data_IF_173401329164
#
_entry.id   IF_173401329164
#
_cell.length_a   1.000
_cell.length_b   1.000
_cell.length_c   1.000
_cell.angle_alpha   90.00
_cell.angle_beta   90.00
_cell.angle_gamma   90.00
#
_symmetry.space_group_name_H-M   'P 1'
#
loop_
_entity.id
_entity.type
_entity.pdbx_description
1 polymer ?
#
# COMPACT_ATOMS: atom_id res chain seq x y z
N UNK A 1 -29.18 0.58 -4.40
CA UNK A 1 -29.14 0.73 -3.10
C UNK A 1 -27.74 -0.55 -2.34
N UNK A 2 -26.52 -0.09 -2.75
CA UNK A 2 -25.15 -0.63 -1.96
C UNK A 2 -25.28 -0.57 -0.75
N UNK A 3 -25.95 -1.57 -0.26
CA UNK A 3 -25.57 -2.04 0.89
C UNK A 3 -24.09 -2.39 1.92
N UNK A 4 -24.23 -1.76 3.22
CA UNK A 4 -23.17 -0.97 3.98
C UNK A 4 -21.74 -2.36 3.56
N UNK A 5 -22.19 -3.81 3.36
CA UNK A 5 -21.24 -5.04 2.88
C UNK A 5 -20.32 -4.93 1.43
N UNK A 6 -21.31 -4.13 0.74
CA UNK A 6 -20.79 -4.28 -0.83
C UNK A 6 -19.05 -3.53 -0.66
N UNK A 7 -19.04 -2.88 -0.54
CA UNK A 7 -17.63 -1.99 -0.72
C UNK A 7 -16.77 -2.85 -0.29
N UNK A 8 -16.62 -3.61 1.15
CA UNK A 8 -15.75 -4.72 1.93
C UNK A 8 -15.55 -5.78 1.13
N UNK A 9 -16.67 -6.20 0.51
CA UNK A 9 -16.98 -7.58 -0.57
C UNK A 9 -15.73 -7.25 -1.95
N UNK A 10 -16.18 -6.27 -2.11
CA UNK A 10 -15.50 -5.44 -3.66
C UNK A 10 -13.79 -6.10 -3.78
N UNK A 11 -13.68 -4.96 -1.74
CA UNK A 11 -12.43 -4.47 -1.53
C UNK A 11 -11.21 -6.44 -2.25
N UNK A 12 -12.16 -7.03 -0.90
CA UNK A 12 -11.59 -8.39 -1.03
C UNK A 12 -11.46 -9.18 -2.07
N UNK A 13 -12.36 -8.89 -2.84
CA UNK A 13 -12.67 -9.50 -4.07
C UNK A 13 -11.59 -9.36 -4.93
N UNK A 14 -10.94 -8.16 -5.08
CA UNK A 14 -10.31 -7.25 -5.83
C UNK A 14 -8.84 -7.84 -5.17
N UNK A 15 -8.62 -7.86 -4.05
CA UNK A 15 -6.99 -8.58 -3.27
C UNK A 15 -6.93 -9.70 -4.12
N UNK A 16 -8.11 -10.61 -3.61
CA UNK A 16 -8.28 -12.19 -4.09
C UNK A 16 -7.94 -12.33 -5.71
N UNK A 17 -8.85 -11.24 -6.83
CA UNK A 17 -8.22 -11.15 -7.76
C UNK A 17 -6.84 -10.62 -8.13
N UNK A 18 -5.67 -9.99 -7.50
CA UNK A 18 -4.73 -9.65 -7.33
C UNK A 18 -3.69 -10.89 -6.83
N UNK A 19 -4.32 -12.07 -6.29
CA UNK A 19 -3.41 -12.89 -5.47
C UNK A 19 -3.47 -13.88 -6.59
N UNK A 20 -4.72 -14.15 -7.29
CA UNK A 20 -4.96 -14.90 -8.51
C UNK A 20 -4.50 -14.96 -9.53
N UNK A 21 -4.26 -13.86 -9.81
CA UNK A 21 -3.27 -13.50 -10.97
C UNK A 21 -1.95 -13.32 -10.84
N UNK A 22 -1.33 -12.64 -9.82
CA UNK A 22 0.07 -13.34 -9.60
C UNK A 22 0.28 -14.87 -9.58
N UNK A 23 -0.62 -15.83 -8.40
CA UNK A 23 -0.77 -17.41 -8.73
C UNK A 23 -0.86 -18.22 -10.12
N UNK A 24 -1.15 -16.97 -10.96
CA UNK A 24 -1.72 -17.91 -12.48
C UNK A 24 -0.79 -16.99 -13.62
N UNK A 25 0.49 -16.50 -13.08
CA UNK A 25 1.45 -15.65 -13.50
C UNK A 25 1.01 -14.87 -15.16
N UNK A 26 -0.39 -14.71 -14.66
CA UNK A 26 -1.47 -13.73 -15.54
C UNK A 26 -1.00 -12.59 -15.57
N UNK A 27 -0.40 -11.56 -14.74
CA UNK A 27 0.55 -10.32 -14.36
C UNK A 27 1.21 -11.12 -13.18
N UNK A 28 2.78 -9.63 -13.58
CA UNK A 28 3.77 -9.70 -12.49
C UNK A 28 3.64 -8.19 -12.32
N UNK A 29 3.31 -6.90 -11.81
CA UNK A 29 2.69 -5.80 -11.75
C UNK A 29 1.25 -5.51 -11.68
N UNK A 30 1.10 -4.89 -10.50
CA UNK A 30 -0.18 -4.62 -10.43
C UNK A 30 -0.34 -3.01 -9.24
N UNK A 31 -1.32 -2.17 -9.97
CA UNK A 31 -1.80 -1.24 -8.68
C UNK A 31 -3.19 -0.95 -8.52
N UNK A 32 -2.94 -0.75 -7.04
CA UNK A 32 -4.29 -0.74 -6.86
C UNK A 32 -4.67 0.25 -6.00
N UNK A 33 -6.16 1.14 -5.97
CA UNK A 33 -5.92 2.17 -5.56
C UNK A 33 -7.11 2.15 -4.61
N UNK A 34 -7.01 1.81 -3.15
CA UNK A 34 -8.33 1.93 -2.23
C UNK A 34 -9.14 2.55 -2.17
N UNK A 35 -8.89 3.67 -1.97
CA UNK A 35 -9.61 5.51 -2.22
C UNK A 35 -9.30 6.47 -3.11
N UNK A 36 -10.16 6.71 -3.70
CA UNK A 36 -10.05 7.93 -4.89
C UNK A 36 -10.25 9.21 -3.98
N UNK A 37 -9.17 9.72 -4.53
CA UNK A 37 -9.25 11.64 -3.11
C UNK A 37 -11.13 12.29 -3.99
N UNK A 38 -11.30 12.74 -4.65
CA UNK A 38 -12.54 12.96 -5.08
C UNK A 38 -13.66 12.33 -5.92
N UNK A 39 -14.61 12.55 -5.53
CA UNK A 39 -16.05 12.13 -6.41
C UNK A 39 -16.70 11.52 -5.47
N UNK A 40 -18.27 12.34 -5.59
CA UNK A 40 -19.42 11.35 -5.23
C UNK A 40 -19.67 10.17 -6.25
N UNK A 41 -18.80 9.77 -7.39
CA UNK A 41 -19.37 8.66 -7.89
C UNK A 41 -18.42 7.51 -8.16
N UNK A 42 -17.37 7.30 -7.26
CA UNK A 42 -16.56 6.56 -6.98
C UNK A 42 -17.16 5.39 -6.04
N UNK A 43 -17.29 4.19 -5.91
CA UNK A 43 -17.47 3.35 -5.02
C UNK A 43 -16.04 3.28 -3.81
N UNK A 44 -14.96 3.81 -4.66
CA UNK A 44 -14.25 4.21 -3.27
C UNK A 44 -13.96 4.51 -2.63
N UNK A 45 -14.66 6.00 -2.14
CA UNK A 45 -15.16 6.57 -1.58
C UNK A 45 -16.49 6.70 -0.52
N UNK A 46 -17.13 5.47 -0.87
CA UNK A 46 -18.02 4.95 -0.04
C UNK A 46 -17.25 4.07 1.06
N UNK A 47 -16.19 3.60 0.84
CA UNK A 47 -15.32 2.74 1.80
C UNK A 47 -15.62 3.08 3.22
N UNK A 48 -15.43 4.26 3.43
CA UNK A 48 -15.10 4.67 5.08
C UNK A 48 -16.87 4.23 5.62
N UNK A 49 -17.76 4.02 4.94
CA UNK A 49 -19.32 4.12 5.36
C UNK A 49 -19.27 2.55 5.87
N UNK A 50 -18.72 1.46 5.04
CA UNK A 50 -18.54 -0.07 6.21
C UNK A 50 -18.15 0.52 7.82
N UNK A 51 -17.70 1.67 7.62
CA UNK A 51 -16.79 1.32 9.49
C UNK A 51 -17.88 2.60 10.01
N UNK A 52 -18.98 3.01 9.55
CA UNK A 52 -20.57 3.70 9.75
C UNK A 52 -19.91 5.53 10.07
N UNK A 53 -18.99 5.63 9.11
CA UNK A 53 -18.83 6.98 9.00
C UNK A 53 -19.53 7.52 7.99
N UNK A 54 -20.32 8.94 8.04
CA UNK A 54 -20.77 9.57 7.23
C UNK A 54 -19.79 10.84 6.05
N UNK A 55 -18.60 10.46 6.25
CA UNK A 55 -17.88 11.30 5.49
C UNK A 55 -16.88 10.12 4.60
N UNK A 56 -16.33 10.69 3.62
CA UNK A 56 -15.38 10.03 2.20
C UNK A 56 -14.02 9.77 3.68
N UNK A 57 -13.27 9.25 2.71
CA UNK A 57 -11.65 9.15 2.94
C UNK A 57 -11.36 10.64 2.94
N UNK A 58 -11.63 11.37 2.22
CA UNK A 58 -10.58 12.54 1.77
C UNK A 58 -11.41 13.53 3.39
N UNK A 59 -12.58 13.80 3.35
CA UNK A 59 -13.30 14.16 4.64
C UNK A 59 -12.61 13.26 5.83
N UNK A 60 -12.46 12.57 5.96
CA UNK A 60 -11.79 12.26 7.52
C UNK A 60 -10.10 12.54 7.66
N UNK A 61 -9.47 12.85 6.50
CA UNK A 61 -8.17 12.76 6.59
C UNK A 61 -8.21 14.67 6.85
N UNK A 62 -8.79 15.69 6.53
CA UNK A 62 -9.33 16.38 6.78
C UNK A 62 -9.89 16.78 8.19
N UNK A 63 -10.06 15.71 9.13
CA UNK A 63 -10.72 16.29 10.49
C UNK A 63 -9.53 15.02 11.64
N UNK A 64 -8.79 14.56 10.87
CA UNK A 64 -8.10 13.80 12.17
C UNK A 64 -7.19 14.73 12.79
N UNK A 65 -7.13 15.27 12.82
CA UNK A 65 -6.24 16.44 13.64
C UNK A 65 -6.73 17.28 15.09
N UNK A 66 -7.94 16.64 15.13
CA UNK A 66 -9.43 16.97 16.25
C UNK A 66 -10.03 16.15 16.64
N UNK A 67 -9.87 15.56 17.75
CA UNK A 67 -10.76 14.80 19.13
C UNK A 67 -10.99 13.51 18.16
N UNK A 68 -12.01 12.95 17.97
CA UNK A 68 -13.05 12.29 17.20
C UNK A 68 -12.96 11.67 16.00
N UNK A 69 -12.00 12.97 15.09
CA UNK A 69 -11.94 12.58 13.95
C UNK A 69 -10.38 11.70 13.82
N UNK A 70 -9.76 12.03 15.13
CA UNK A 70 -8.06 11.45 14.86
C UNK A 70 -8.80 9.80 15.34
N UNK A 71 -9.46 9.69 16.21
CA UNK A 71 -9.84 8.01 16.62
C UNK A 71 -10.41 7.92 15.31
N UNK A 72 -11.67 8.32 14.51
CA UNK A 72 -12.32 7.80 13.06
C UNK A 72 -11.38 7.52 12.04
N UNK A 73 -10.20 8.54 11.85
CA UNK A 73 -9.13 8.83 10.68
C UNK A 73 -8.73 7.56 11.06
N UNK A 74 -7.80 7.10 12.48
CA UNK A 74 -7.42 5.59 12.87
C UNK A 74 -7.88 4.62 12.27
N UNK A 75 -8.92 4.51 12.89
CA UNK A 75 -10.02 3.19 12.42
C UNK A 75 -9.80 3.06 10.95
N UNK A 76 -10.36 4.17 10.08
CA UNK A 76 -9.93 3.86 8.75
C UNK A 76 -8.53 3.37 8.11
N UNK A 77 -7.44 4.01 8.41
CA UNK A 77 -6.27 3.49 8.59
C UNK A 77 -6.36 2.12 8.66
N UNK A 78 -6.51 1.30 10.00
CA UNK A 78 -6.21 0.38 10.39
C UNK A 78 -6.94 -0.41 9.76
N UNK A 79 -8.10 -0.23 9.12
CA UNK A 79 -9.24 -1.20 8.12
C UNK A 79 -8.43 -1.49 6.96
N UNK A 80 -7.39 -0.04 6.19
CA UNK A 80 -6.69 -0.54 5.28
C UNK A 80 -5.64 -1.20 5.66
N UNK A 81 -4.21 -1.01 6.66
CA UNK A 81 -3.67 -1.54 6.79
C UNK A 81 -4.93 -3.36 7.14
N UNK A 82 -5.64 -3.58 7.93
CA UNK A 82 -6.08 -5.21 7.43
C UNK A 82 -6.27 -5.70 6.52
N UNK A 83 -6.79 -4.61 5.00
CA UNK A 83 -6.50 -5.18 3.89
C UNK A 83 -5.25 -5.62 3.22
N UNK A 84 -4.49 -4.91 3.37
CA UNK A 84 -3.20 -5.17 3.29
C UNK A 84 -2.32 -6.44 4.07
N UNK A 85 -2.77 -6.81 5.24
CA UNK A 85 -2.47 -7.78 5.39
C UNK A 85 -2.93 -9.13 5.03
N UNK A 86 -4.59 -9.28 4.68
CA UNK A 86 -5.25 -10.30 3.85
C UNK A 86 -4.51 -10.38 2.92
N UNK A 87 -4.09 -9.18 1.67
CA UNK A 87 -3.76 -9.69 0.58
C UNK A 87 -2.06 -10.35 1.00
N UNK A 88 -0.97 -10.20 1.96
CA UNK A 88 -0.22 -10.97 2.14
C UNK A 88 -0.29 -12.27 2.75
N UNK A 89 -1.59 -12.46 3.39
CA UNK A 89 -1.98 -14.00 3.88
C UNK A 89 -2.08 -14.83 2.64
N UNK A 90 -3.14 -14.22 1.74
CA UNK A 90 -3.39 -14.90 0.60
C UNK A 90 -2.08 -15.11 -0.23
N UNK A 91 -1.35 -13.90 -0.62
CA UNK A 91 -0.20 -14.65 -1.30
C UNK A 91 0.95 -15.49 -0.65
N UNK A 92 0.76 -15.65 1.17
CA UNK A 92 1.95 -16.39 1.28
C UNK A 92 1.43 -17.93 1.67
N UNK A 93 -0.16 -18.23 1.37
CA UNK A 93 -0.87 -19.37 1.27
C UNK A 93 -0.42 -20.43 -0.39
N UNK A 94 0.16 -18.98 -0.72
CA UNK A 94 0.02 -19.62 -2.30
C UNK A 94 1.59 -20.58 -2.43
N UNK A 95 2.36 -21.80 -2.48
CA UNK A 95 3.31 -22.23 -2.92
C UNK A 95 3.90 -21.92 -4.19
N UNK A 96 5.49 -21.06 -3.94
CA UNK A 96 6.19 -21.24 -5.12
C UNK A 96 7.72 -21.18 -5.05
N UNK A 97 8.22 -22.66 -5.84
CA UNK A 97 9.20 -22.84 -5.43
C UNK A 97 9.48 -23.44 -4.17
N UNK A 98 10.64 -22.83 -3.50
CA UNK A 98 11.07 -23.40 -2.01
C UNK A 98 10.17 -22.10 -1.05
N UNK A 99 9.50 -21.78 -1.91
CA UNK A 99 9.01 -20.32 -0.76
C UNK A 99 7.27 -20.20 -1.07
N UNK A 100 7.12 -18.93 -1.04
CA UNK A 100 5.88 -18.67 -1.51
C UNK A 100 5.46 -17.18 -2.46
N UNK A 101 4.55 -17.18 -3.02
CA UNK A 101 4.13 -16.23 -3.95
C UNK A 101 4.85 -14.41 -3.13
N UNK A 102 4.76 -14.42 -1.97
CA UNK A 102 4.59 -13.52 -1.01
C UNK A 102 6.42 -13.10 -0.83
N UNK A 103 7.15 -14.74 -0.63
CA UNK A 103 8.58 -14.59 -0.69
C UNK A 103 9.08 -13.90 -1.84
N UNK A 104 8.15 -13.97 -2.84
CA UNK A 104 8.72 -13.28 -4.50
C UNK A 104 8.03 -12.36 -4.80
N UNK A 105 7.17 -11.69 -3.98
CA UNK A 105 6.54 -10.21 -4.23
C UNK A 105 6.45 -9.35 -3.36
N UNK A 106 7.59 -8.11 -4.39
CA UNK A 106 7.91 -6.70 -3.19
C UNK A 106 5.83 -6.16 -3.34
N UNK A 107 5.63 -5.88 -2.18
CA UNK A 107 4.60 -4.99 -1.82
C UNK A 107 5.21 -3.60 -1.07
N UNK A 108 4.88 -2.69 -2.22
CA UNK A 108 5.01 -1.18 -1.17
C UNK A 108 3.69 -0.44 -1.43
N UNK A 109 3.40 -0.70 -0.06
CA UNK A 109 2.11 0.13 -0.08
C UNK A 109 2.26 1.95 1.20
N UNK A 110 1.39 2.46 0.81
CA UNK A 110 1.24 3.86 1.70
C UNK A 110 0.53 4.78 0.89
N UNK A 111 0.54 6.24 1.22
CA UNK A 111 0.11 7.34 0.41
C UNK A 111 1.00 8.24 0.12
N UNK A 112 0.50 9.30 -0.83
CA UNK A 112 1.51 10.59 -1.36
C UNK A 112 1.05 11.69 -0.73
N UNK A 113 0.78 11.66 1.05
CA UNK A 113 0.50 12.49 1.32
C UNK A 113 0.66 12.20 2.91
N UNK A 114 1.09 13.16 3.68
CA UNK A 114 1.42 12.95 5.42
C UNK A 114 0.18 13.33 5.90
N UNK A 115 0.13 15.29 6.02
CA UNK A 115 -0.39 16.00 6.57
C UNK A 115 -1.25 17.01 6.11
N UNK A 116 -2.49 17.42 5.60
CA UNK A 116 -3.03 18.62 4.81
C UNK A 116 -2.67 18.73 3.51
N UNK A 117 -2.26 17.52 3.10
CA UNK A 117 -1.99 18.04 1.45
C UNK A 117 -0.08 18.04 0.86
N UNK A 118 0.35 17.61 2.26
CA UNK A 118 2.22 17.73 1.89
C UNK A 118 2.54 16.28 1.89
N UNK A 119 3.28 16.34 0.82
CA UNK A 119 3.67 15.66 0.32
C UNK A 119 5.28 14.78 0.83
N UNK A 120 5.90 15.04 1.95
CA UNK A 120 6.83 15.28 2.95
C UNK A 120 6.67 14.73 4.01
N UNK A 121 7.57 13.47 4.59
CA UNK A 121 7.75 12.74 5.38
C UNK A 121 6.40 11.92 5.84
N UNK A 122 5.80 11.09 4.52
CA UNK A 122 4.98 10.49 4.78
C UNK A 122 4.57 8.85 5.03
N UNK A 123 4.53 8.07 5.74
CA UNK A 123 4.27 6.46 6.10
C UNK A 123 4.04 6.16 4.83
N UNK A 124 4.94 5.08 4.65
CA UNK A 124 5.11 4.08 3.60
C UNK A 124 5.39 2.73 4.32
N UNK A 125 4.94 1.47 3.89
CA UNK A 125 5.42 -0.38 4.15
C UNK A 125 5.67 -0.32 2.95
N UNK A 126 7.09 -1.32 3.04
CA UNK A 126 7.94 -2.17 2.12
C UNK A 126 7.37 -3.73 2.65
N UNK A 127 6.92 -4.73 2.33
CA UNK A 127 6.49 -6.23 2.50
C UNK A 127 6.58 -6.93 1.82
N UNK A 128 6.75 -7.98 2.15
CA UNK A 128 7.18 -9.38 0.87
C UNK A 128 8.41 -9.29 0.21
N UNK A 129 8.71 -9.98 -0.27
CA UNK A 129 10.08 -10.10 -1.21
C UNK A 129 11.34 -10.54 -0.45
N UNK A 130 11.06 -11.40 0.45
CA UNK A 130 12.44 -11.88 1.13
C UNK A 130 13.22 -12.60 0.20
N UNK A 131 12.64 -13.22 -0.62
CA UNK A 131 13.84 -13.81 -1.72
C UNK A 131 14.42 -12.53 -2.96
N UNK A 132 13.73 -11.82 -2.88
CA UNK A 132 14.74 -10.58 -3.53
C UNK A 132 15.25 -9.82 -2.61
N UNK A 133 15.67 -10.02 -1.22
CA UNK A 133 16.93 -9.52 -0.67
C UNK A 133 16.10 -9.14 0.42
N UNK A 134 15.01 -8.16 0.47
CA UNK A 134 14.55 -6.92 1.48
C UNK A 134 14.44 -7.69 3.13
N UNK A 135 15.32 -7.09 3.55
CA UNK A 135 15.17 -6.98 4.91
C UNK A 135 14.26 -6.07 6.11
N UNK A 136 13.36 -6.95 6.58
CA UNK A 136 11.90 -6.64 7.35
C UNK A 136 11.67 -6.31 8.76
N UNK A 137 11.46 -5.83 9.29
CA UNK A 137 11.41 -5.92 10.76
C UNK A 137 11.64 -4.10 11.47
N UNK A 138 12.11 -3.70 10.70
CA UNK A 138 12.78 -2.49 11.01
C UNK A 138 11.49 -1.09 10.28
N UNK A 139 12.19 0.45 11.04
CA UNK A 139 11.63 1.29 11.16
C UNK A 139 13.04 2.34 10.90
N UNK A 140 12.44 2.81 9.24
CA UNK A 140 13.47 3.58 9.01
C UNK A 140 12.96 5.05 8.61
N UNK A 141 14.28 6.13 9.07
CA UNK A 141 13.77 7.54 9.17
C UNK A 141 14.95 7.70 9.00
N UNK A 142 15.24 9.20 8.13
CA UNK A 142 16.35 9.51 7.73
C UNK A 142 16.27 11.09 7.82
N UNK A 143 17.52 11.55 8.25
CA UNK A 143 17.64 13.24 8.52
C UNK A 143 17.66 13.98 7.39
N UNK A 144 17.84 13.73 6.58
CA UNK A 144 17.52 14.39 5.07
C UNK A 144 16.64 13.81 3.97
N UNK A 145 15.66 15.16 3.74
CA UNK A 145 15.07 14.89 2.46
C UNK A 145 15.21 13.83 1.53
N UNK A 146 15.04 12.36 1.44
CA UNK A 146 15.32 11.85 0.66
C UNK A 146 14.44 11.63 -0.21
N UNK A 147 14.56 11.50 -1.61
CA UNK A 147 13.49 11.46 -2.54
C UNK A 147 12.69 9.95 -2.99
N UNK A 148 11.42 9.73 -2.44
CA UNK A 148 10.80 8.19 -2.92
C UNK A 148 11.11 7.59 -4.32
N UNK A 149 12.01 8.13 -5.35
CA UNK A 149 12.57 7.87 -6.04
C UNK A 149 13.90 6.33 -5.83
N UNK A 150 14.31 7.35 -5.17
CA UNK A 150 15.50 6.34 -4.23
C UNK A 150 15.02 4.77 -3.90
N UNK A 151 13.97 4.93 -3.31
CA UNK A 151 13.29 3.26 -3.09
C UNK A 151 12.66 2.66 -4.90
N UNK A 152 12.20 3.54 -5.12
CA UNK A 152 12.03 2.95 -6.58
C UNK A 152 12.49 2.57 -7.24
N UNK A 153 14.11 2.83 -7.88
CA UNK A 153 15.63 2.40 -8.55
C UNK A 153 15.59 1.06 -7.17
N UNK A 154 16.01 1.34 -5.94
CA UNK A 154 15.92 -0.13 -5.22
C UNK A 154 14.85 -1.02 -6.13
N UNK A 155 13.46 -1.10 -6.01
CA UNK A 155 12.88 -2.15 -6.21
C UNK A 155 13.27 -2.83 -7.91
N UNK A 156 13.17 -1.61 -8.96
CA UNK A 156 13.78 -1.86 -10.27
C UNK A 156 14.68 -2.85 -10.12
N UNK A 157 16.11 -2.68 -9.05
CA UNK A 157 17.01 -3.22 -9.04
C UNK A 157 17.00 -4.79 -8.90
N UNK A 158 15.99 -4.82 -7.54
CA UNK A 158 15.47 -6.18 -6.84
C UNK A 158 14.72 -6.90 -8.06
N UNK A 159 14.44 -6.44 -9.05
CA UNK A 159 13.25 -7.04 -10.18
C UNK A 159 14.25 -7.42 -11.30
N UNK A 160 15.41 -7.05 -10.85
CA UNK A 160 16.80 -7.63 -12.45
C UNK A 160 16.55 -6.24 -12.92
N UNK A 161 15.99 -5.00 -13.29
CA UNK A 161 16.11 -3.99 -13.91
C UNK A 161 17.28 -3.49 -13.89
N UNK A 162 18.25 -2.80 -14.85
CA UNK A 162 19.50 -2.24 -14.73
C UNK A 162 18.76 -1.09 -14.72
N UNK A 163 18.76 0.02 -13.68
CA UNK A 163 18.39 1.46 -13.46
C UNK A 163 19.49 1.76 -12.56
N UNK A 164 19.81 3.03 -12.92
CA UNK A 164 20.82 3.83 -12.24
C UNK A 164 20.19 4.99 -11.71
N UNK A 165 19.00 5.52 -12.10
CA UNK A 165 18.06 6.51 -11.84
C UNK A 165 16.75 5.90 -12.24
N UNK A 166 15.69 7.02 -11.66
CA UNK A 166 14.70 6.87 -11.93
C UNK A 166 13.59 8.33 -11.59
N UNK A 167 13.41 9.18 -12.53
CA UNK A 167 12.42 10.35 -12.07
C UNK A 167 13.53 11.58 -11.21
N UNK A 168 12.92 11.67 -9.73
CA UNK A 168 13.84 12.84 -9.29
C UNK A 168 14.85 12.18 -8.38
N UNK A 169 15.21 10.84 -8.79
CA UNK A 169 16.18 10.25 -7.96
C UNK A 169 17.33 10.58 -7.83
N UNK A 170 18.42 10.58 -6.41
CA UNK A 170 19.60 11.07 -6.35
C UNK A 170 20.16 9.76 -5.79
N UNK A 171 20.11 8.65 -6.21
CA UNK A 171 20.55 7.15 -5.42
C UNK A 171 19.62 6.22 -5.44
N UNK A 172 20.41 5.25 -4.48
CA UNK A 172 19.06 4.17 -4.18
C UNK A 172 18.72 4.04 -2.71
N UNK A 173 18.30 3.31 -2.03
CA UNK A 173 18.12 2.83 -0.58
C UNK A 173 18.39 1.49 -0.64
N UNK A 174 19.17 0.85 -1.18
CA UNK A 174 19.54 -0.50 -1.39
C UNK A 174 20.40 -1.03 0.51
N UNK A 175 21.38 0.15 0.80
CA UNK A 175 21.68 -0.31 2.17
C UNK A 175 20.68 -0.35 2.97
N UNK A 176 19.98 0.36 2.98
CA UNK A 176 18.73 0.35 4.17
C UNK A 176 17.96 -0.97 4.21
N UNK A 177 17.16 -0.64 2.77
CA UNK A 177 15.88 -2.04 3.18
C UNK A 177 17.01 -3.41 2.26
N UNK A 178 18.06 -3.60 1.52
CA UNK A 178 18.21 -5.33 1.99
C UNK A 178 19.14 -5.89 2.96
#
# INVERSE_FOLDING_TARGET
DADNETPGKLIYTMLDLIALAFQTDSTRFVTYQLASMHGAISIANKFPSLLGFAKDAHGLAHGAGKGKGAESKGKWDRFQTECLAYLMKRLSEVKEGDGTVLDNTCIFYGSSNSKTHNNNNYPLILAGGKNMGYKHGQYLTFDKDIPLANLFVTIQKRMGVKADSFADSTGSLDESVA
#
